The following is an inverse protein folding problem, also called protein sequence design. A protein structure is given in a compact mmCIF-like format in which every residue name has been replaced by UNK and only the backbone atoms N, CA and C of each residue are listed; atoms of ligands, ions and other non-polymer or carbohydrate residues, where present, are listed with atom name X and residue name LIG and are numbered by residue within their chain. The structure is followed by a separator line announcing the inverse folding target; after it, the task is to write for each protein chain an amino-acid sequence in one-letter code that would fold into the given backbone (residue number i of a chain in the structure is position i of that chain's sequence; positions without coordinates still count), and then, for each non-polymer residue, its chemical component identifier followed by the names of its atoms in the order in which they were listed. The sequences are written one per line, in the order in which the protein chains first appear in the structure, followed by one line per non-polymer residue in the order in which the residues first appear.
data_IF_928713749722
#
_entry.id   IF_928713749722
#
_cell.length_a   1.000
_cell.length_b   1.000
_cell.length_c   1.000
_cell.angle_alpha   90.00
_cell.angle_beta   90.00
_cell.angle_gamma   90.00
#
_symmetry.space_group_name_H-M   'P 1'
#
loop_
_entity.id
_entity.type
_entity.pdbx_description
1 polymer ?
#
# COMPACT_ATOMS: atom_id res chain seq x y z
N UNK A 1 -14.19 -12.68 -14.05
CA UNK A 1 -15.02 -13.05 -12.55
C UNK A 1 -16.31 -13.03 -12.44
N UNK A 2 -17.05 -13.95 -12.24
CA UNK A 2 -18.65 -14.26 -12.05
C UNK A 2 -18.80 -12.73 -10.97
N UNK A 3 -19.39 -11.64 -11.11
CA UNK A 3 -20.06 -10.74 -10.51
C UNK A 3 -21.35 -11.31 -9.86
N UNK A 4 -21.05 -12.08 -8.58
CA UNK A 4 -22.32 -12.36 -8.20
C UNK A 4 -22.02 -11.23 -6.96
N UNK A 5 -23.70 -11.38 -6.33
CA UNK A 5 -23.85 -10.60 -5.47
C UNK A 5 -23.80 -11.72 -3.77
N UNK A 6 -23.46 -11.17 -2.97
CA UNK A 6 -23.33 -11.63 -1.46
C UNK A 6 -24.47 -11.05 -0.70
N UNK A 7 -24.86 -11.96 -0.23
CA UNK A 7 -26.46 -11.25 0.70
C UNK A 7 -26.01 -12.02 2.45
N UNK A 8 -25.44 -13.26 2.41
CA UNK A 8 -25.49 -14.12 3.46
C UNK A 8 -24.38 -13.57 4.71
N UNK A 9 -24.62 -12.75 5.25
CA UNK A 9 -23.68 -12.57 6.64
C UNK A 9 -22.11 -13.29 6.47
N UNK A 10 -22.34 -14.86 6.52
CA UNK A 10 -20.91 -15.41 6.38
C UNK A 10 -20.29 -15.37 5.66
N UNK A 11 -21.07 -15.39 4.49
CA UNK A 11 -20.25 -15.20 2.78
C UNK A 11 -19.63 -14.17 3.10
N UNK A 12 -20.34 -13.01 3.36
CA UNK A 12 -19.60 -11.33 3.38
C UNK A 12 -18.52 -11.22 4.22
N UNK A 13 -18.59 -12.06 5.24
CA UNK A 13 -17.57 -11.94 6.24
C UNK A 13 -16.06 -12.57 5.73
N UNK A 14 -16.77 -14.16 4.76
CA UNK A 14 -15.71 -14.58 4.51
C UNK A 14 -15.29 -13.97 3.12
N UNK A 15 -15.87 -13.56 2.69
CA UNK A 15 -15.03 -12.63 1.48
C UNK A 15 -14.40 -11.34 1.49
N UNK A 16 -14.62 -10.71 2.52
CA UNK A 16 -13.63 -9.52 3.13
C UNK A 16 -12.38 -10.22 3.54
N UNK A 17 -12.26 -11.52 4.30
CA UNK A 17 -11.60 -11.83 5.55
C UNK A 17 -10.50 -11.98 4.12
N UNK A 18 -10.51 -12.65 2.95
CA UNK A 18 -10.02 -13.07 2.06
C UNK A 18 -9.61 -12.22 1.03
N UNK A 19 -10.52 -10.88 0.73
CA UNK A 19 -10.08 -9.77 -0.07
C UNK A 19 -8.63 -8.77 0.96
N UNK A 20 -8.93 -8.66 1.99
CA UNK A 20 -8.11 -7.95 3.27
C UNK A 20 -6.57 -9.05 3.49
N UNK A 21 -6.42 -10.69 3.08
CA UNK A 21 -5.62 -10.75 2.91
C UNK A 21 -5.11 -10.96 2.12
N UNK A 22 -5.37 -11.27 0.91
CA UNK A 22 -4.66 -10.76 -0.70
C UNK A 22 -4.38 -9.35 -0.42
N UNK A 23 -4.42 -8.35 -0.13
CA UNK A 23 -4.14 -6.90 -0.09
C UNK A 23 -3.15 -6.69 0.74
N UNK A 24 -2.65 -7.77 1.78
CA UNK A 24 -1.85 -7.22 2.89
C UNK A 24 -1.09 -8.76 2.90
N UNK A 25 -1.78 -9.90 2.83
CA UNK A 25 -0.68 -10.86 2.46
C UNK A 25 1.06 -10.82 1.96
N UNK A 26 1.63 -10.28 2.38
CA UNK A 26 3.09 -9.94 2.70
C UNK A 26 3.80 -11.57 2.46
N UNK A 27 3.73 -11.62 1.20
CA UNK A 27 4.90 -13.29 0.76
C UNK A 27 6.25 -13.00 0.57
N UNK A 28 6.87 -11.70 1.41
CA UNK A 28 8.01 -11.81 1.37
C UNK A 28 8.74 -11.99 2.84
N UNK A 29 9.90 -12.97 2.66
CA UNK A 29 10.51 -13.93 3.85
C UNK A 29 10.47 -12.65 4.98
N UNK A 30 9.81 -12.71 6.10
CA UNK A 30 10.23 -11.75 7.39
C UNK A 30 11.74 -11.89 7.30
N UNK A 31 12.36 -10.28 7.27
CA UNK A 31 13.87 -10.05 7.18
C UNK A 31 13.78 -10.09 8.91
N UNK A 32 13.98 -11.04 9.44
CA UNK A 32 14.97 -11.03 10.47
C UNK A 32 15.70 -9.90 10.80
N UNK A 33 15.01 -8.92 11.35
CA UNK A 33 16.46 -7.27 11.35
C UNK A 33 17.26 -8.00 11.70
N UNK A 34 18.43 -7.84 11.06
CA UNK A 34 19.87 -8.19 11.55
C UNK A 34 19.97 -7.26 12.57
N UNK A 35 20.83 -6.92 13.87
CA UNK A 35 20.98 -6.83 15.04
C UNK A 35 20.90 -5.42 14.46
N UNK A 36 20.33 -4.48 15.22
CA UNK A 36 20.26 -3.06 15.59
C UNK A 36 21.02 -1.81 15.38
N UNK A 37 21.21 -1.80 13.63
CA UNK A 37 21.65 -0.45 13.01
C UNK A 37 21.24 0.57 13.60
N UNK A 38 21.68 1.99 14.51
CA UNK A 38 21.18 2.50 15.09
C UNK A 38 20.37 3.13 13.43
N UNK A 39 21.02 3.53 12.25
CA UNK A 39 20.61 3.73 10.92
C UNK A 39 19.85 3.31 10.02
N UNK A 40 19.01 3.15 10.13
CA UNK A 40 18.15 2.01 9.15
C UNK A 40 18.51 1.95 7.38
N UNK A 41 18.31 0.87 7.10
CA UNK A 41 18.78 0.93 5.23
C UNK A 41 18.89 2.40 4.26
N UNK A 42 19.91 2.83 3.94
CA UNK A 42 19.68 3.92 2.78
C UNK A 42 18.04 3.96 1.79
N UNK A 43 17.81 5.11 2.24
CA UNK A 43 16.14 4.81 1.29
C UNK A 43 17.17 5.83 -0.06
N UNK A 44 16.91 4.43 -1.14
CA UNK A 44 17.10 4.65 -2.68
C UNK A 44 16.10 5.75 -3.26
N UNK A 45 17.19 6.34 -3.98
CA UNK A 45 16.48 7.37 -5.24
C UNK A 45 15.24 6.40 -6.04
N UNK A 46 15.72 4.90 -6.34
CA UNK A 46 14.42 4.49 -6.91
C UNK A 46 13.40 3.68 -6.25
N UNK A 47 13.68 3.57 -4.79
CA UNK A 47 12.84 3.13 -3.94
C UNK A 47 11.82 4.41 -3.62
N UNK A 48 12.09 5.72 -3.49
CA UNK A 48 11.27 6.92 -3.62
C UNK A 48 10.81 6.86 -5.17
N UNK A 49 11.18 6.80 -6.16
CA UNK A 49 10.53 6.87 -7.15
C UNK A 49 9.38 5.98 -7.43
N UNK A 50 9.45 5.03 -6.91
CA UNK A 50 8.45 3.94 -7.01
C UNK A 50 7.39 4.12 -6.01
N UNK A 51 7.39 4.56 -5.29
CA UNK A 51 6.84 4.85 -4.17
C UNK A 51 5.72 5.88 -4.76
N UNK A 52 6.30 7.16 -5.38
CA UNK A 52 5.89 8.32 -5.67
C UNK A 52 4.56 7.61 -6.99
N UNK A 53 5.24 6.61 -8.01
CA UNK A 53 4.59 6.55 -9.24
C UNK A 53 3.56 5.16 -8.63
N UNK A 54 3.49 4.50 -7.35
CA UNK A 54 2.51 3.58 -7.12
C UNK A 54 1.19 4.10 -6.30
N UNK A 55 1.80 5.46 -5.61
CA UNK A 55 1.01 5.73 -5.15
C UNK A 55 -1.00 6.23 -5.35
N UNK A 56 -1.43 5.67 -4.51
CA UNK A 56 -2.86 6.17 -6.00
C UNK A 56 -3.88 7.81 -5.65
N UNK A 57 -4.21 8.15 -6.98
CA UNK A 57 -4.65 9.20 -7.21
C UNK A 57 -5.74 8.97 -7.07
N UNK A 58 -7.05 10.29 -6.83
CA UNK A 58 -7.69 10.94 -6.50
C UNK A 58 -8.07 10.55 -5.20
N UNK A 59 -6.92 10.47 -3.60
CA UNK A 59 -7.18 10.71 -2.22
C UNK A 59 -7.05 12.07 -2.24
N UNK A 60 -8.68 12.43 -1.24
CA UNK A 60 -8.23 13.62 -0.65
C UNK A 60 -7.41 13.71 0.08
N UNK A 61 -6.34 15.34 0.33
CA UNK A 61 -5.39 15.63 0.46
C UNK A 61 -5.66 15.13 1.98
N UNK A 62 -4.62 15.02 3.07
CA UNK A 62 -4.55 14.76 4.44
C UNK A 62 -4.33 16.67 4.80
N UNK A 63 -4.29 16.64 6.08
CA UNK A 63 -4.62 18.17 6.43
C UNK A 63 -3.21 18.86 6.66
N UNK A 64 -2.50 18.57 5.75
CA UNK A 64 -1.38 19.71 5.04
C UNK A 64 -2.01 20.47 3.84
N UNK A 65 -2.98 19.71 3.07
CA UNK A 65 -3.64 20.08 2.10
C UNK A 65 -3.01 19.93 0.37
N UNK A 66 -1.99 18.76 0.92
CA UNK A 66 -1.24 18.29 -0.65
C UNK A 66 -1.66 17.12 -1.15
N UNK A 67 -2.30 17.28 -2.44
CA UNK A 67 -3.04 16.35 -2.83
C UNK A 67 -1.53 15.38 -3.74
N UNK A 68 -1.99 14.10 -3.92
CA UNK A 68 -1.06 13.51 -4.48
C UNK A 68 -0.22 13.83 -5.99
N UNK A 69 -1.33 14.30 -6.83
CA UNK A 69 -1.00 14.88 -7.90
C UNK A 69 -0.02 16.03 -8.09
N UNK A 70 0.21 16.65 -7.03
CA UNK A 70 1.45 17.91 -7.13
C UNK A 70 2.55 17.27 -6.51
N UNK A 71 2.46 15.99 -6.29
CA UNK A 71 3.89 15.30 -5.91
C UNK A 71 4.16 15.15 -7.43
N UNK A 72 3.24 13.68 -7.64
CA UNK A 72 3.30 13.26 -9.33
C UNK A 72 4.03 14.13 -10.23
N UNK A 73 3.96 15.50 -10.05
CA UNK A 73 4.17 16.61 -11.14
C UNK A 73 5.48 16.92 -11.23
N UNK A 74 5.84 16.82 -9.72
CA UNK A 74 7.45 17.14 -9.46
C UNK A 74 8.36 16.47 -9.99
N UNK A 75 8.97 17.03 -11.39
CA UNK A 75 9.94 16.06 -12.14
C UNK A 75 11.02 16.17 -11.47
N UNK A 76 12.25 15.17 -11.73
CA UNK A 76 13.10 14.80 -11.08
C UNK A 76 14.43 14.69 -11.92
#
# INVERSE_FOLDING_TARGET
KQNKVILEEREIKHTWQEYVAGLFEDTRSDIQAGAEEPEGPVILKSELLHAITSARSGKAADPDEIPMELIKLIDE
#
